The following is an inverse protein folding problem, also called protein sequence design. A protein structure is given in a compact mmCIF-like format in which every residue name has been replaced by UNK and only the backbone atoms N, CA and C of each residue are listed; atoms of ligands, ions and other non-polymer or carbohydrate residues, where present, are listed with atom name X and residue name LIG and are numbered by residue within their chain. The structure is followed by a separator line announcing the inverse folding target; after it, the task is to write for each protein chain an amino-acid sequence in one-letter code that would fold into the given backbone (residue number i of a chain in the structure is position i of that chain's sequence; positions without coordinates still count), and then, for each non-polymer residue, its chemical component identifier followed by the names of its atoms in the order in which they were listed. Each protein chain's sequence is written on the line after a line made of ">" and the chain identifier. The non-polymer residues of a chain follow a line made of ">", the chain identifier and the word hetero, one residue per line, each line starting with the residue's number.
data_IF_539466467644
#
_entry.id   IF_539466467644
#
_cell.length_a   1.000
_cell.length_b   1.000
_cell.length_c   1.000
_cell.angle_alpha   90.00
_cell.angle_beta   90.00
_cell.angle_gamma   90.00
#
_symmetry.space_group_name_H-M   'P 1'
#
loop_
_entity.id
_entity.type
_entity.pdbx_description
1 polymer ?
#
# COMPACT_ATOMS: atom_id res chain seq x y z
N UNK A 1 2.35 -15.43 -1.85
CA UNK A 1 1.90 -14.04 -3.02
C UNK A 1 2.74 -13.75 -4.02
N UNK A 2 4.07 -13.65 -3.75
CA UNK A 2 5.17 -13.90 -4.84
C UNK A 2 5.08 -15.04 -5.79
N UNK A 3 5.31 -16.03 -5.53
CA UNK A 3 5.28 -17.34 -5.96
C UNK A 3 3.70 -17.38 -6.87
N UNK A 4 3.06 -16.88 -6.44
CA UNK A 4 1.98 -17.01 -7.30
C UNK A 4 1.66 -16.07 -8.48
N UNK A 5 1.98 -15.17 -8.53
CA UNK A 5 2.80 -13.90 -8.99
C UNK A 5 3.28 -14.68 -10.28
N UNK A 6 4.49 -15.07 -9.62
CA UNK A 6 5.94 -15.75 -10.81
C UNK A 6 4.81 -16.87 -11.38
N UNK A 7 4.37 -17.62 -10.51
CA UNK A 7 3.28 -18.91 -10.80
C UNK A 7 2.50 -18.23 -12.47
N UNK A 8 2.43 -17.16 -12.36
CA UNK A 8 1.15 -16.94 -13.55
C UNK A 8 2.03 -15.87 -14.66
N UNK A 9 3.40 -16.40 -14.64
CA UNK A 9 4.32 -15.98 -15.70
C UNK A 9 4.24 -14.29 -15.92
N UNK A 10 3.85 -13.92 -14.62
CA UNK A 10 4.64 -12.60 -14.69
C UNK A 10 5.40 -11.93 -13.27
N UNK A 11 6.67 -11.75 -13.84
CA UNK A 11 7.82 -10.79 -13.28
C UNK A 11 7.57 -9.57 -12.13
N UNK A 12 6.95 -9.71 -10.89
CA UNK A 12 7.18 -8.59 -10.40
C UNK A 12 7.80 -7.67 -9.85
N UNK A 13 7.71 -6.47 -10.23
CA UNK A 13 8.96 -5.70 -9.78
C UNK A 13 8.41 -5.17 -8.25
N UNK A 14 9.61 -6.20 -7.49
CA UNK A 14 9.55 -6.15 -5.99
C UNK A 14 10.45 -5.09 -5.67
N UNK A 15 9.37 -3.52 -4.91
CA UNK A 15 9.86 -2.31 -4.38
C UNK A 15 10.56 -2.64 -2.95
N UNK A 16 11.43 -2.59 -2.15
CA UNK A 16 11.74 -2.64 -0.86
C UNK A 16 11.35 -0.99 -0.77
N UNK A 17 10.00 -0.66 -0.42
CA UNK A 17 9.79 0.55 0.29
C UNK A 17 10.06 0.93 1.53
N UNK A 18 10.75 0.05 2.33
CA UNK A 18 11.60 0.38 3.70
C UNK A 18 12.74 0.98 3.19
N UNK A 19 13.42 0.70 2.07
CA UNK A 19 14.72 1.25 1.54
C UNK A 19 14.53 2.21 0.40
N UNK A 20 13.13 2.37 -0.36
CA UNK A 20 13.25 2.89 -1.41
C UNK A 20 11.70 3.55 -1.03
N UNK A 21 11.84 4.31 0.18
CA UNK A 21 9.86 4.74 0.06
C UNK A 21 9.52 5.27 -1.30
N UNK A 22 8.09 4.99 -1.45
CA UNK A 22 7.15 5.85 -2.64
C UNK A 22 7.59 7.41 -2.28
N UNK A 23 7.73 8.33 -2.50
CA UNK A 23 7.25 10.02 -2.64
C UNK A 23 5.47 9.94 -2.92
N UNK A 24 5.53 11.15 -1.75
CA UNK A 24 4.02 11.36 -1.33
C UNK A 24 3.06 11.23 -2.48
N UNK A 25 3.69 11.90 -3.50
CA UNK A 25 2.50 12.29 -4.89
C UNK A 25 2.49 10.52 -5.27
N UNK A 26 3.82 10.07 -5.33
CA UNK A 26 3.52 8.90 -6.17
C UNK A 26 2.37 8.13 -5.01
N UNK A 27 2.20 7.69 -3.77
CA UNK A 27 1.75 6.99 -2.95
C UNK A 27 -0.22 7.56 -2.82
N UNK A 28 -0.17 9.35 -3.12
CA UNK A 28 -1.14 9.48 -3.57
C UNK A 28 -2.24 8.89 -4.74
N UNK A 29 -1.02 9.23 -5.91
CA UNK A 29 -1.53 8.27 -6.92
C UNK A 29 -2.00 6.58 -6.53
N UNK A 30 -1.30 5.65 -5.63
CA UNK A 30 -1.39 4.60 -5.99
C UNK A 30 -2.60 4.26 -4.80
N UNK A 31 -3.45 5.04 -3.77
CA UNK A 31 -3.96 5.42 -3.45
C UNK A 31 -5.00 5.17 -3.73
N UNK A 32 -4.89 6.84 -4.55
CA UNK A 32 -6.70 7.02 -5.14
C UNK A 32 -6.66 5.66 -6.56
N UNK A 33 -5.69 5.07 -7.09
CA UNK A 33 -6.05 3.81 -8.23
C UNK A 33 -5.93 2.66 -7.46
N UNK A 34 -5.72 2.32 -5.95
CA UNK A 34 -6.70 1.09 -4.92
C UNK A 34 -8.30 1.64 -4.59
N UNK A 35 -8.46 2.67 -4.58
CA UNK A 35 -9.85 3.34 -4.27
C UNK A 35 -9.89 2.72 -2.98
N UNK A 36 -9.24 3.18 -1.98
CA UNK A 36 -9.25 2.86 -0.32
C UNK A 36 -8.58 4.16 -0.11
N UNK A 37 -9.12 4.25 1.51
CA UNK A 37 -8.77 5.69 1.92
C UNK A 37 -6.95 5.46 2.37
N UNK A 38 -6.55 6.46 2.38
CA UNK A 38 -5.24 6.62 2.98
C UNK A 38 -5.39 6.04 4.76
N UNK A 39 -6.30 6.39 5.31
CA UNK A 39 -6.57 5.49 6.80
C UNK A 39 -6.29 3.72 6.23
N UNK A 40 -7.39 3.23 5.45
CA UNK A 40 -6.57 1.77 4.84
C UNK A 40 -5.37 1.23 4.68
N UNK A 41 -4.79 2.02 3.78
CA UNK A 41 -3.29 1.56 3.65
C UNK A 41 -2.63 2.55 5.20
N UNK A 42 -2.97 2.64 5.68
CA UNK A 42 -2.52 3.23 7.28
C UNK A 42 -2.97 1.81 8.35
N UNK A 43 -0.78 1.04 8.57
CA UNK A 43 -1.28 0.26 9.74
C UNK A 43 -1.53 0.72 10.86
N UNK A 44 -2.67 0.19 11.12
CA UNK A 44 -3.42 0.67 12.18
C UNK A 44 -2.55 -0.28 13.76
N UNK A 45 -2.06 -1.39 13.26
CA UNK A 45 -1.63 -2.33 14.60
C UNK A 45 0.13 -1.55 14.79
N UNK A 46 0.25 -0.67 14.11
CA UNK A 46 1.84 -0.23 14.07
C UNK A 46 2.46 0.86 15.90
N UNK A 47 2.32 0.18 16.95
CA UNK A 47 2.68 1.60 18.14
C UNK A 47 2.64 2.77 17.71
N UNK A 48 3.76 3.23 16.64
CA UNK A 48 3.82 4.91 16.24
C UNK A 48 2.70 5.49 15.63
N UNK A 49 1.45 4.35 15.05
CA UNK A 49 0.40 5.06 15.03
C UNK A 49 -1.00 5.74 16.22
N UNK A 50 -0.42 5.22 17.18
CA UNK A 50 -0.69 5.47 18.37
C UNK A 50 -0.10 6.82 19.00
N UNK A 51 1.03 6.49 18.76
CA UNK A 51 2.50 7.78 19.46
C UNK A 51 1.91 8.81 18.58
N UNK A 52 1.54 8.69 17.33
CA UNK A 52 1.47 10.21 15.87
C UNK A 52 0.27 10.65 16.49
N UNK A 53 -0.74 9.66 17.27
CA UNK A 53 -1.79 10.18 17.19
C UNK A 53 -2.86 10.04 15.56
N UNK A 54 -2.34 8.92 14.89
CA UNK A 54 -2.41 9.27 13.51
C UNK A 54 -3.73 8.64 13.10
N UNK A 55 -4.72 7.81 14.37
CA UNK A 55 -5.68 7.58 14.33
C UNK A 55 -7.27 8.60 14.23
N UNK A 56 -6.77 9.58 14.40
CA UNK A 56 -7.40 10.82 15.20
C UNK A 56 -8.30 11.13 13.50
N UNK A 57 -10.15 11.19 13.76
CA UNK A 57 -10.35 11.56 12.48
C UNK A 57 -10.69 12.93 11.82
N UNK A 58 -10.01 13.77 12.81
CA UNK A 58 -9.92 15.38 12.33
C UNK A 58 -8.63 14.92 11.32
N UNK A 59 -7.34 14.76 11.35
CA UNK A 59 -6.41 14.83 10.39
C UNK A 59 -6.82 14.36 9.34
N UNK A 60 -6.15 15.28 8.32
CA UNK A 60 -6.38 15.34 6.74
C UNK A 60 -5.45 14.29 6.23
N UNK A 61 -5.81 13.64 5.46
CA UNK A 61 -4.96 12.48 4.46
C UNK A 61 -3.73 12.79 3.89
N UNK A 62 -3.48 14.70 4.04
CA UNK A 62 -2.27 14.65 3.40
C UNK A 62 -1.18 14.70 4.83
N UNK A 63 -1.65 14.88 6.21
CA UNK A 63 -1.11 14.61 7.12
C UNK A 63 -0.73 13.15 7.36
N UNK A 64 -1.61 12.33 7.03
CA UNK A 64 -1.46 11.07 7.38
C UNK A 64 -0.12 10.40 6.32
N UNK A 65 0.13 10.98 4.97
CA UNK A 65 0.73 10.60 3.58
C UNK A 65 2.07 11.14 4.41
N UNK A 66 2.19 12.28 4.85
CA UNK A 66 3.60 12.51 5.29
C UNK A 66 3.95 11.79 6.38
N UNK A 67 3.37 11.18 7.26
CA UNK A 67 3.67 10.08 8.33
C UNK A 67 4.32 8.86 7.52
N UNK A 68 3.16 8.46 6.53
CA UNK A 68 3.39 7.37 5.52
C UNK A 68 5.10 7.49 5.10
N UNK A 69 5.26 8.24 4.40
CA UNK A 69 6.84 8.94 3.49
C UNK A 69 7.71 8.79 5.08
N UNK A 70 7.59 9.50 6.01
CA UNK A 70 8.51 9.82 6.82
C UNK A 70 8.81 8.17 7.48
N UNK A 71 7.35 7.92 7.80
CA UNK A 71 7.93 6.31 8.69
C UNK A 71 7.03 5.57 7.59
N UNK A 72 7.98 4.63 6.59
CA UNK A 72 7.90 3.81 5.74
C UNK A 72 6.95 3.01 6.34
N UNK A 73 6.89 2.28 7.93
CA UNK A 73 6.83 1.10 8.18
C UNK A 73 4.99 1.22 8.72
N UNK A 74 4.36 2.64 8.64
CA UNK A 74 3.16 3.14 8.78
C UNK A 74 2.66 2.38 8.03
N UNK A 75 2.46 1.88 6.64
CA UNK A 75 1.87 1.38 5.76
C UNK A 75 1.55 -0.19 5.71
N UNK A 76 0.50 -0.71 5.25
CA UNK A 76 0.14 -1.56 5.07
C UNK A 76 0.46 -2.69 3.85
N UNK A 77 0.86 -3.44 4.43
CA UNK A 77 1.48 -4.53 3.02
C UNK A 77 1.01 -5.99 3.03
N UNK A 78 1.20 -6.78 1.75
CA UNK A 78 1.43 -5.45 0.52
C UNK A 78 0.87 -5.02 -0.44
N UNK A 79 1.60 -4.28 -0.78
CA UNK A 79 0.39 -3.43 -2.09
C UNK A 79 0.92 -3.77 -3.53
N UNK A 80 0.26 -4.40 -4.37
CA UNK A 80 0.36 -5.21 -5.87
C UNK A 80 0.13 -3.75 -6.62
N UNK A 81 0.44 -3.47 -7.91
CA UNK A 81 0.70 -2.76 -8.50
C UNK A 81 0.65 -3.41 -10.22
N UNK A 82 -0.61 -3.30 -10.50
CA UNK A 82 -0.44 -3.65 -12.34
C UNK A 82 -1.48 -2.65 -12.84
N UNK A 83 -1.20 -2.79 -14.02
CA UNK A 83 -1.88 -2.44 -15.78
C UNK A 83 -2.96 -2.30 -15.11
N UNK A 84 -3.75 -3.21 -14.75
CA UNK A 84 -5.52 -3.81 -14.20
C UNK A 84 -5.63 -2.43 -13.16
N UNK A 85 -4.89 -2.68 -12.01
CA UNK A 85 -5.40 -1.71 -10.68
C UNK A 85 -4.14 -1.46 -9.67
N UNK A 86 -4.60 -0.90 -8.70
CA UNK A 86 -4.00 -0.97 -7.87
C UNK A 86 -4.65 -1.73 -6.57
N UNK A 87 -4.04 -2.88 -6.00
CA UNK A 87 -5.18 -3.13 -4.64
C UNK A 87 -3.60 -3.45 -3.51
N UNK A 88 -4.27 -3.32 -2.12
CA UNK A 88 -4.12 -4.05 -1.10
C UNK A 88 -4.36 -5.57 -1.15
N UNK A 89 -3.35 -6.35 -1.34
CA UNK A 89 -3.27 -7.49 -1.22
C UNK A 89 -3.59 -8.58 0.33
N UNK A 90 -4.50 -8.03 0.78
CA UNK A 90 -5.07 -8.47 2.12
C UNK A 90 -6.44 -8.90 1.71
N UNK A 91 -6.88 -10.32 2.07
CA UNK A 91 -6.21 -11.58 1.92
C UNK A 91 -5.21 -11.63 0.95
N UNK A 92 -4.22 -12.44 1.01
CA UNK A 92 -3.24 -12.87 -0.64
C UNK A 92 -4.43 -13.22 -1.43
N UNK A 93 -5.04 -13.53 -1.74
CA UNK A 93 -6.34 -14.32 -2.57
C UNK A 93 -6.85 -13.12 -3.91
N UNK A 94 -6.59 -11.32 -3.13
CA UNK A 94 -6.71 -10.45 -3.99
C UNK A 94 -5.92 -10.08 -4.90
N UNK A 95 -4.67 -10.52 -5.38
CA UNK A 95 -3.75 -10.58 -6.29
C UNK A 95 -4.55 -10.90 -7.78
N UNK A 96 -5.37 -12.13 -7.24
CA UNK A 96 -5.92 -12.89 -8.76
C UNK A 96 -6.98 -11.98 -8.84
N UNK A 97 -7.41 -10.64 -8.59
CA UNK A 97 -7.98 -9.20 -9.63
C UNK A 97 -7.42 -9.13 -10.21
N UNK A 98 -5.72 -8.79 -9.86
CA UNK A 98 -5.03 -7.91 -10.71
C UNK A 98 -4.08 -8.65 -11.54
N UNK A 99 -3.99 -10.14 -11.60
CA UNK A 99 -3.28 -10.94 -12.53
C UNK A 99 -4.06 -10.93 -13.93
N UNK A 100 -3.35 -10.38 -15.54
CA UNK A 100 -4.11 -11.11 -16.27
C UNK A 100 -5.09 -12.38 -16.70
N UNK A 101 -6.19 -11.91 -17.01
CA UNK A 101 -6.56 -13.10 -17.21
C UNK A 101 -6.68 -13.99 -18.03
N UNK A 102 -5.95 -15.24 -18.28
CA UNK A 102 -5.55 -16.09 -19.63
C UNK A 102 -6.69 -15.95 -21.12
#
# INVERSE_FOLDING_TARGET
>A
MLALIRASGVEPHVIEYLKTPPSRAMLEGLIARAGVSVRDVLRAKNPLHDELGLGDPALADSQLLDAMVAHPGLMNRPIVVSPRGVRLCRPADRVNDLLPSK
#
